data_IF_188871039624
#
_entry.id   IF_188871039624
#
_cell.length_a   1.000
_cell.length_b   1.000
_cell.length_c   1.000
_cell.angle_alpha   90.00
_cell.angle_beta   90.00
_cell.angle_gamma   90.00
#
_symmetry.space_group_name_H-M   'P 1'
#
loop_
_entity.id
_entity.type
_entity.pdbx_description
1 polymer ?
#
# COMPACT_ATOMS: atom_id res chain seq x y z
N UNK A 1 -6.50 -18.06 8.74
CA UNK A 1 -6.68 -17.21 9.24
C UNK A 1 -5.66 -15.78 8.99
N UNK A 2 -7.15 -15.14 8.35
CA UNK A 2 -6.60 -13.72 7.55
C UNK A 2 -6.80 -12.59 8.61
N UNK A 3 -5.81 -11.93 9.42
CA UNK A 3 -6.51 -10.39 9.37
C UNK A 3 -6.37 -9.36 9.10
N UNK A 4 -7.29 -8.88 9.44
CA UNK A 4 -7.77 -7.29 8.33
C UNK A 4 -7.09 -6.57 9.17
N UNK A 5 -5.41 -5.52 8.58
CA UNK A 5 -5.39 -4.46 8.87
C UNK A 5 -6.43 -3.13 9.36
N UNK A 6 -7.19 -2.16 10.56
CA UNK A 6 -7.32 -1.26 11.08
C UNK A 6 -7.01 -0.31 11.40
N UNK A 7 -7.58 1.49 11.69
CA UNK A 7 -6.88 2.31 12.55
C UNK A 7 -6.55 3.25 11.72
N UNK A 8 -6.08 3.14 10.34
CA UNK A 8 -5.68 3.82 9.10
C UNK A 8 -6.30 5.40 8.69
N UNK A 9 -7.44 5.53 9.24
CA UNK A 9 -8.53 6.55 9.01
C UNK A 9 -7.95 7.62 9.09
N UNK A 10 -7.39 8.76 8.20
CA UNK A 10 -7.08 10.33 8.31
C UNK A 10 -5.81 10.02 8.24
N UNK A 11 -4.99 8.96 8.25
CA UNK A 11 -3.58 8.94 8.25
C UNK A 11 -3.36 8.84 6.74
N UNK A 12 -2.22 9.07 6.30
CA UNK A 12 -1.39 9.24 5.04
C UNK A 12 0.03 8.55 4.23
N UNK A 13 -0.30 7.74 3.79
CA UNK A 13 1.12 6.54 3.76
C UNK A 13 2.05 6.77 2.39
N UNK A 14 3.35 6.40 2.51
CA UNK A 14 4.32 6.89 1.30
C UNK A 14 4.55 5.33 0.92
N UNK A 15 4.12 4.49 -0.26
CA UNK A 15 4.52 3.46 -0.26
C UNK A 15 5.45 3.11 -1.69
N UNK A 16 7.02 3.10 -1.30
CA UNK A 16 8.22 3.17 -2.26
C UNK A 16 7.86 1.24 -2.89
N UNK A 17 8.20 1.29 -3.66
CA UNK A 17 8.40 -0.39 -4.61
C UNK A 17 7.18 -0.90 -4.95
N UNK A 18 6.27 0.21 -5.14
CA UNK A 18 4.81 -0.16 -5.31
C UNK A 18 3.89 -0.40 -6.70
N UNK A 19 5.16 -0.21 -7.60
CA UNK A 19 5.19 0.17 -9.30
C UNK A 19 4.61 -0.75 -9.86
N UNK A 20 5.36 -2.08 -9.43
CA UNK A 20 5.22 -3.60 -10.06
C UNK A 20 4.17 -4.39 -9.54
N UNK A 21 3.79 -4.94 -10.37
CA UNK A 21 2.39 -5.95 -10.40
C UNK A 21 2.69 -7.13 -9.56
N UNK A 22 4.25 -7.54 -9.33
CA UNK A 22 4.42 -8.34 -8.51
C UNK A 22 5.63 -8.10 -7.28
N UNK A 23 5.47 -6.82 -6.74
CA UNK A 23 6.44 -5.86 -5.86
C UNK A 23 5.21 -6.25 -4.78
N UNK A 24 6.67 -6.80 -3.72
CA UNK A 24 6.13 -6.33 -1.99
C UNK A 24 5.14 -4.94 -1.85
N UNK A 25 5.42 -4.17 -2.37
CA UNK A 25 4.90 -2.64 -1.57
C UNK A 25 3.34 -2.61 -2.64
N UNK A 26 2.83 -3.21 -3.57
CA UNK A 26 1.92 -3.27 -4.10
C UNK A 26 0.34 -3.89 -2.84
N UNK A 27 1.17 -5.65 -2.39
CA UNK A 27 -0.28 -5.63 -1.57
C UNK A 27 0.04 -5.10 -0.06
N UNK A 28 1.25 -4.27 0.55
CA UNK A 28 1.14 -3.18 1.42
C UNK A 28 0.60 -2.48 1.10
N UNK A 29 0.91 -1.30 -0.25
CA UNK A 29 -0.41 -0.40 -0.11
C UNK A 29 -1.67 -0.93 0.04
N UNK A 30 -2.51 -2.17 -0.81
CA UNK A 30 -3.55 -2.82 -0.92
C UNK A 30 -4.26 -2.62 0.79
N UNK A 31 -3.25 -3.55 1.45
CA UNK A 31 -3.64 -3.33 3.20
C UNK A 31 -3.82 -2.58 3.89
N UNK A 32 -3.35 -1.04 3.44
CA UNK A 32 -2.74 0.23 4.37
C UNK A 32 -4.33 0.52 3.61
N UNK A 33 -4.37 1.35 2.38
CA UNK A 33 -5.31 1.33 1.31
C UNK A 33 -6.84 0.70 2.32
N UNK A 34 -6.76 -0.38 2.53
CA UNK A 34 -8.24 -1.38 2.98
C UNK A 34 -8.89 -1.02 4.53
N UNK A 35 -7.38 -0.76 5.41
CA UNK A 35 -7.55 0.23 6.37
C UNK A 35 -8.10 1.34 6.24
N UNK A 36 -8.08 2.39 5.44
CA UNK A 36 -8.60 3.26 5.45
C UNK A 36 -7.11 4.51 5.60
N UNK A 37 -6.34 4.56 4.90
CA UNK A 37 -5.08 5.26 4.70
C UNK A 37 -5.53 5.87 3.51
N UNK A 38 -4.82 6.99 3.46
CA UNK A 38 -4.77 7.63 2.15
C UNK A 38 -3.70 6.67 1.58
N UNK A 39 -3.05 6.94 0.14
CA UNK A 39 -1.88 6.17 0.00
C UNK A 39 -1.09 6.57 -1.14
N UNK A 40 0.22 7.13 -1.00
CA UNK A 40 0.76 8.06 -2.04
C UNK A 40 1.53 6.39 -2.79
N UNK A 41 1.76 6.27 -3.85
CA UNK A 41 2.71 4.74 -4.22
C UNK A 41 3.55 5.58 -5.03
N UNK A 42 5.02 5.19 -4.64
CA UNK A 42 6.72 5.37 -5.81
C UNK A 42 6.96 4.45 -6.41
N UNK A 43 7.35 4.45 -7.84
CA UNK A 43 8.16 3.49 -8.22
C UNK A 43 8.96 4.13 -9.64
N UNK A 44 10.04 3.64 -10.08
CA UNK A 44 10.60 3.58 -11.39
C UNK A 44 10.19 3.80 -12.60
N UNK A 45 9.06 2.55 -12.88
CA UNK A 45 8.68 2.67 -14.21
C UNK A 45 9.21 1.44 -14.47
N UNK A 46 10.52 0.84 -14.47
CA UNK A 46 11.08 -0.35 -14.80
C UNK A 46 10.05 -1.64 -15.13
N UNK A 47 10.27 -2.02 -15.88
CA UNK A 47 9.37 -3.41 -16.46
C UNK A 47 10.37 -4.36 -15.45
#
# INVERSE_FOLDING_TARGET
MSYTLTGFEGKVAVVTGAGRMRSIGRPIALALAQAGCDVVLTGTGRR
#
